data_IF_335032454360
#
_entry.id   IF_335032454360
#
_cell.length_a   1.000
_cell.length_b   1.000
_cell.length_c   1.000
_cell.angle_alpha   90.00
_cell.angle_beta   90.00
_cell.angle_gamma   90.00
#
_symmetry.space_group_name_H-M   'P 1'
#
loop_
_entity.id
_entity.type
_entity.pdbx_description
1 polymer ?
#
# COMPACT_ATOMS: atom_id res chain seq x y z
N UNK A 1 18.74 -2.85 -19.02
CA UNK A 1 17.95 -3.52 -17.77
C UNK A 1 16.64 -4.10 -18.78
N UNK A 2 16.33 -5.44 -18.23
CA UNK A 2 15.08 -5.96 -18.76
C UNK A 2 13.29 -5.25 -18.31
N UNK A 3 12.26 -5.52 -19.15
CA UNK A 3 11.22 -5.17 -17.90
C UNK A 3 10.85 -5.97 -16.80
N UNK A 4 11.20 -6.73 -16.86
CA UNK A 4 11.26 -7.78 -15.73
C UNK A 4 12.22 -7.64 -13.98
N UNK A 5 13.46 -6.84 -14.75
CA UNK A 5 13.94 -6.53 -13.80
C UNK A 5 13.64 -4.78 -13.25
N UNK A 6 12.79 -4.41 -13.78
CA UNK A 6 12.38 -3.14 -13.07
C UNK A 6 11.15 -3.22 -12.29
N UNK A 7 10.29 -4.39 -13.20
CA UNK A 7 9.42 -4.72 -11.86
C UNK A 7 9.53 -5.35 -10.58
N UNK A 8 10.70 -6.06 -10.26
CA UNK A 8 11.44 -6.78 -9.75
C UNK A 8 12.07 -5.90 -8.79
N UNK A 9 12.20 -4.30 -9.13
CA UNK A 9 12.84 -3.34 -8.13
C UNK A 9 12.49 -2.52 -7.75
N UNK A 10 10.80 -2.52 -8.52
CA UNK A 10 9.66 -1.74 -8.29
C UNK A 10 9.22 -2.30 -6.85
N UNK A 11 8.97 -3.88 -6.95
CA UNK A 11 8.38 -4.38 -6.17
C UNK A 11 8.93 -4.53 -4.81
N UNK A 12 10.76 -4.43 -4.80
CA UNK A 12 11.35 -4.26 -3.60
C UNK A 12 11.34 -2.30 -3.01
N UNK A 13 10.73 -1.35 -3.98
CA UNK A 13 10.97 0.08 -3.27
C UNK A 13 9.25 -0.36 -3.01
N UNK A 14 8.45 -0.49 -3.33
CA UNK A 14 6.98 -0.83 -2.82
C UNK A 14 7.10 -0.95 -1.24
N UNK A 15 7.67 -2.85 -1.16
CA UNK A 15 7.90 -3.15 0.06
C UNK A 15 8.95 -1.96 1.39
N UNK A 16 9.71 -1.75 0.93
CA UNK A 16 10.19 -0.53 1.72
C UNK A 16 9.45 0.81 2.20
N UNK A 17 8.63 1.45 0.96
CA UNK A 17 7.88 2.61 1.23
C UNK A 17 6.91 1.83 2.49
N UNK A 18 6.17 1.00 2.03
CA UNK A 18 5.35 0.35 2.63
C UNK A 18 5.63 0.12 4.05
N UNK A 19 7.36 -0.49 4.56
CA UNK A 19 7.56 -0.17 5.82
C UNK A 19 7.37 0.74 6.88
N UNK A 20 7.80 1.91 6.25
CA UNK A 20 7.77 3.18 6.16
C UNK A 20 6.68 3.85 6.81
N UNK A 21 5.30 3.47 5.98
CA UNK A 21 4.33 3.48 5.39
C UNK A 21 4.12 5.58 4.66
N UNK A 22 5.09 5.71 3.76
CA UNK A 22 5.47 6.51 2.86
C UNK A 22 3.93 6.34 1.70
N UNK A 23 2.82 6.84 1.67
CA UNK A 23 1.99 6.95 0.98
C UNK A 23 1.85 7.55 -0.43
N UNK A 24 3.08 8.63 -0.22
CA UNK A 24 3.16 9.00 -1.46
C UNK A 24 4.11 8.58 -2.14
N UNK A 25 5.21 8.03 -2.05
CA UNK A 25 6.29 7.04 -2.20
C UNK A 25 4.89 6.04 -2.96
N UNK A 26 4.44 4.98 -2.17
CA UNK A 26 3.52 4.30 -2.61
C UNK A 26 2.95 3.96 -4.33
N UNK A 27 2.31 5.78 -4.15
CA UNK A 27 1.38 6.15 -5.29
C UNK A 27 2.01 6.57 -6.50
N UNK A 28 3.36 7.15 -6.06
CA UNK A 28 3.96 7.17 -7.56
C UNK A 28 4.60 5.59 -7.62
N UNK A 29 5.37 4.83 -6.95
CA UNK A 29 5.92 3.60 -7.34
C UNK A 29 4.25 2.38 -8.16
N UNK A 30 3.43 2.75 -7.40
CA UNK A 30 1.86 1.68 -8.26
C UNK A 30 1.80 2.57 -10.01
N UNK A 31 2.17 3.79 -9.67
CA UNK A 31 1.77 4.20 -11.17
C UNK A 31 3.09 3.83 -12.17
N UNK A 32 4.10 3.73 -11.37
CA UNK A 32 5.41 3.33 -12.28
C UNK A 32 5.19 1.50 -12.97
N UNK A 33 4.99 0.87 -11.80
CA UNK A 33 4.62 -0.72 -12.33
C UNK A 33 3.94 -1.05 -13.05
N UNK A 34 2.52 0.03 -13.04
CA UNK A 34 1.50 -0.21 -13.90
C UNK A 34 2.39 0.39 -15.42
N UNK A 35 2.72 1.16 -16.03
CA UNK A 35 3.48 1.76 -16.91
C UNK A 35 4.14 0.32 -16.85
N UNK A 36 5.36 0.05 -16.06
CA UNK A 36 5.84 -1.36 -17.08
C UNK A 36 5.00 -2.47 -17.26
N UNK A 37 4.17 -2.44 -16.91
CA UNK A 37 3.09 -4.04 -16.91
C UNK A 37 2.53 -3.58 -18.67
N UNK A 38 2.22 -2.51 -18.88
CA UNK A 38 1.77 -2.20 -19.77
C UNK A 38 2.90 -2.20 -20.89
N UNK A 39 4.20 -1.89 -20.51
CA UNK A 39 5.21 -2.05 -21.80
C UNK A 39 5.53 -4.02 -21.33
N UNK A 40 5.50 -4.91 -20.55
CA UNK A 40 5.86 -6.08 -20.57
C UNK A 40 4.57 -6.60 -21.21
N UNK A 41 3.57 -6.41 -21.33
CA UNK A 41 2.64 -6.88 -22.30
C UNK A 41 2.28 -6.87 -23.50
N UNK A 42 3.07 -5.55 -24.06
CA UNK A 42 3.34 -5.39 -25.18
C UNK A 42 4.39 -5.89 -26.02
N UNK A 43 5.01 -6.48 -25.20
CA UNK A 43 6.94 -7.13 -25.75
C UNK A 43 6.38 -8.66 -26.03
N UNK A 44 6.71 -9.44 -27.30
CA UNK A 44 6.38 -11.00 -27.47
C UNK A 44 7.63 -11.42 -26.36
N UNK A 45 7.10 -12.09 -25.09
CA UNK A 45 7.68 -12.55 -24.13
C UNK A 45 8.13 -13.71 -24.34
N UNK A 46 9.22 -14.52 -24.48
CA UNK A 46 9.85 -15.83 -24.59
C UNK A 46 9.28 -16.80 -23.20
N UNK A 47 9.50 -16.54 -22.15
CA UNK A 47 8.74 -17.25 -20.82
C UNK A 47 8.08 -16.53 -19.75
N UNK A 48 6.76 -17.04 -20.65
CA UNK A 48 5.86 -17.39 -19.44
C UNK A 48 5.78 -17.93 -18.28
N UNK A 49 6.70 -18.65 -17.78
CA UNK A 49 6.81 -19.07 -16.35
C UNK A 49 7.25 -18.11 -15.49
N UNK A 50 8.81 -17.35 -16.10
CA UNK A 50 9.18 -15.82 -15.01
C UNK A 50 7.96 -15.11 -15.03
N UNK A 51 7.53 -14.85 -16.14
CA UNK A 51 6.01 -13.60 -16.02
C UNK A 51 5.36 -14.02 -14.97
N UNK A 52 4.74 -15.09 -14.90
CA UNK A 52 3.81 -15.76 -13.88
C UNK A 52 4.12 -15.59 -12.13
N UNK A 53 5.13 -15.72 -11.72
CA UNK A 53 6.17 -15.93 -11.16
C UNK A 53 6.24 -14.41 -10.30
N UNK A 54 6.48 -13.08 -11.37
CA UNK A 54 6.34 -11.94 -10.92
C UNK A 54 5.72 -11.34 -10.66
N UNK A 55 4.31 -11.40 -11.22
CA UNK A 55 3.10 -11.18 -11.20
C UNK A 55 2.17 -11.75 -9.86
N UNK A 56 2.61 -12.62 -9.54
CA UNK A 56 2.15 -13.51 -8.39
C UNK A 56 3.16 -12.94 -6.98
N UNK A 57 3.57 -12.45 -7.36
CA UNK A 57 4.72 -11.60 -6.34
C UNK A 57 4.19 -10.09 -6.34
N UNK A 58 3.84 -9.78 -7.09
CA UNK A 58 3.53 -8.09 -7.01
C UNK A 58 2.17 -8.18 -6.57
N UNK A 59 1.15 -9.20 -7.39
CA UNK A 59 -0.27 -9.17 -6.07
C UNK A 59 -0.14 -9.29 -4.54
N UNK A 60 1.07 -9.87 -4.47
CA UNK A 60 1.60 -10.72 -2.98
C UNK A 60 1.31 -8.71 -2.33
N UNK A 61 2.55 -8.29 -3.07
CA UNK A 61 2.62 -6.60 -2.64
C UNK A 61 1.61 -6.43 -2.49
N UNK A 62 0.25 -5.98 -3.39
CA UNK A 62 -0.53 -5.12 -3.39
C UNK A 62 -1.66 -5.71 -2.56
N UNK A 63 -1.73 -6.89 -1.95
CA UNK A 63 -2.49 -7.27 -0.94
C UNK A 63 -2.05 -6.99 0.73
N UNK A 64 -1.10 -6.49 0.74
CA UNK A 64 0.16 -6.41 1.62
C UNK A 64 -0.75 -5.27 1.99
N UNK A 65 -0.15 -4.27 1.53
CA UNK A 65 -0.78 -2.73 0.87
C UNK A 65 -2.41 -2.36 1.39
N UNK A 66 -2.79 -3.31 0.94
CA UNK A 66 -4.35 -3.07 1.16
C UNK A 66 -4.60 -3.59 2.91
N UNK A 67 -3.95 -4.43 3.50
CA UNK A 67 -4.03 -5.26 4.80
C UNK A 67 -3.30 -4.07 5.67
N UNK A 68 -2.33 -3.22 5.84
CA UNK A 68 -1.64 -2.61 6.17
C UNK A 68 -2.49 -1.11 6.12
N UNK A 69 -2.57 -0.85 4.97
CA UNK A 69 -3.84 0.87 4.55
C UNK A 69 -4.87 0.80 5.75
N UNK A 70 -5.46 -0.56 5.62
CA UNK A 70 -7.14 -0.70 5.86
C UNK A 70 -6.63 -0.73 7.41
N UNK A 71 -5.65 -1.48 7.85
CA UNK A 71 -5.36 -1.33 9.79
C UNK A 71 -5.10 -0.01 9.99
N UNK A 72 -4.55 0.64 8.96
CA UNK A 72 -3.91 2.22 9.57
C UNK A 72 -5.30 2.94 9.62
N UNK A 73 -6.11 2.82 9.05
CA UNK A 73 -7.58 3.58 8.56
C UNK A 73 -8.30 3.49 9.56
N UNK A 74 -8.29 2.18 10.51
CA UNK A 74 -9.12 1.79 11.59
C UNK A 74 -8.96 2.20 12.88
N UNK A 75 -7.45 2.03 13.01
CA UNK A 75 -6.65 2.83 14.09
C UNK A 75 -7.02 4.06 14.17
N UNK A 76 -7.11 4.61 13.26
CA UNK A 76 -7.36 6.31 12.95
C UNK A 76 -8.67 6.62 13.51
N UNK A 77 -9.42 6.06 13.06
CA UNK A 77 -10.87 5.56 13.72
C UNK A 77 -11.25 5.61 14.91
N UNK A 78 -10.40 4.89 15.39
CA UNK A 78 -10.54 4.54 16.69
C UNK A 78 -10.41 5.24 17.71
N UNK A 79 -9.21 6.09 16.97
CA UNK A 79 -8.09 7.39 18.07
C UNK A 79 -9.18 8.15 17.78
N UNK A 80 -9.86 9.00 16.59
CA UNK A 80 -11.54 9.96 16.75
C UNK A 80 -11.83 9.43 17.20
N UNK A 81 -12.67 8.39 17.64
CA UNK A 81 -13.75 7.65 18.93
C UNK A 81 -13.67 8.11 19.88
N UNK A 82 -12.14 7.58 20.63
CA UNK A 82 -11.32 8.00 22.27
C UNK A 82 -11.88 9.56 22.54
N UNK A 83 -10.83 9.77 21.60
CA UNK A 83 -11.32 11.42 21.66
C UNK A 83 -12.51 12.41 21.57
N UNK A 84 -13.47 11.17 21.05
CA UNK A 84 -14.93 12.31 21.02
C UNK A 84 -15.54 11.79 22.42
N UNK A 85 -15.33 10.59 22.75
CA UNK A 85 -15.60 9.82 24.00
C UNK A 85 -15.13 10.98 25.58
N UNK A 86 -13.87 11.42 25.25
CA UNK A 86 -13.11 12.09 26.09
C UNK A 86 -13.95 13.52 26.22
N UNK A 87 -13.96 13.98 25.11
CA UNK A 87 -14.76 15.32 25.16
C UNK A 87 -15.56 16.07 25.82
N UNK A 88 -16.79 14.32 25.43
CA UNK A 88 -18.23 14.16 25.90
C UNK A 88 -18.34 14.25 27.56
N UNK A 89 -17.44 13.23 28.03
CA UNK A 89 -16.90 13.00 29.54
C UNK A 89 -16.71 13.89 30.32
N UNK A 90 -15.65 14.92 29.67
CA UNK A 90 -15.41 16.34 30.78
C UNK A 90 -16.44 17.41 30.08
N UNK A 91 -17.15 17.74 29.43
CA UNK A 91 -18.83 18.22 29.19
C UNK A 91 -19.28 17.55 30.18
N UNK A 92 -19.81 15.99 30.83
CA UNK A 92 -20.45 16.01 31.67
C UNK A 92 -20.02 16.50 33.30
N UNK A 93 -18.93 16.14 33.26
CA UNK A 93 -18.11 16.71 34.42
C UNK A 93 -18.39 18.38 35.00
N UNK A 94 -18.57 18.98 33.43
CA UNK A 94 -18.98 20.18 34.23
C UNK A 94 -20.34 20.75 34.32
N UNK A 95 -21.04 19.87 33.92
CA UNK A 95 -22.85 19.87 33.80
C UNK A 95 -23.40 19.78 35.43
N UNK A 96 -22.16 18.84 36.63
CA UNK A 96 -22.62 18.57 37.65
C UNK A 96 -21.20 19.37 38.87
N UNK A 97 -20.79 20.32 38.38
CA UNK A 97 -20.19 21.63 39.16
C UNK A 97 -20.71 22.79 38.75
#
# INVERSE_FOLDING_TARGET
MSALQQIEDTRLALSEALQVRDWAAIGELDLACRALMDELLRENQDDEAEIRANLEALMAVYRQLIDVASDERQSLVARMSNINQAKHATKVYHLFS
#
